data_IF_007284343581
#
_entry.id   IF_007284343581
#
_cell.length_a   1.000
_cell.length_b   1.000
_cell.length_c   1.000
_cell.angle_alpha   90.00
_cell.angle_beta   90.00
_cell.angle_gamma   90.00
#
_symmetry.space_group_name_H-M   'P 1'
#
loop_
_entity.id
_entity.type
_entity.pdbx_description
1 polymer ?
#
# COMPACT_ATOMS: atom_id res chain seq x y z
N UNK A 1 -10.90 -0.56 -16.84
CA UNK A 1 -10.70 0.39 -15.69
C UNK A 1 -10.33 -0.05 -14.73
N UNK A 2 -11.40 -1.67 -13.98
CA UNK A 2 -10.93 -2.40 -12.39
C UNK A 2 -9.71 -3.47 -12.92
N UNK A 3 -9.38 -3.86 -13.96
CA UNK A 3 -8.60 -4.81 -13.47
C UNK A 3 -7.57 -4.20 -13.76
N UNK A 4 -7.24 -2.90 -14.16
CA UNK A 4 -5.73 -2.05 -14.51
C UNK A 4 -5.67 -1.62 -12.95
N UNK A 5 -6.68 -1.27 -12.21
CA UNK A 5 -6.82 -0.64 -10.83
C UNK A 5 -6.00 -1.98 -9.82
N UNK A 6 -6.83 -3.30 -10.04
CA UNK A 6 -5.60 -4.44 -9.24
C UNK A 6 -4.75 -4.75 -9.95
N UNK A 7 -4.46 -4.23 -11.11
CA UNK A 7 -3.08 -4.48 -11.73
C UNK A 7 -2.06 -3.47 -10.89
N UNK A 8 -2.25 -2.18 -11.00
CA UNK A 8 -1.02 -0.92 -10.10
C UNK A 8 -1.47 -1.84 -8.79
N UNK A 9 -2.75 -2.44 -8.10
CA UNK A 9 -2.53 -2.18 -6.73
C UNK A 9 -1.18 -3.98 -6.27
N UNK A 10 -1.68 -4.58 -7.24
CA UNK A 10 -0.60 -6.00 -7.08
C UNK A 10 0.62 -5.51 -7.32
N UNK A 11 0.92 -4.34 -8.21
CA UNK A 11 2.31 -3.94 -8.04
C UNK A 11 3.13 -3.56 -7.23
N UNK A 12 2.31 -2.70 -6.58
CA UNK A 12 2.68 -2.16 -5.42
C UNK A 12 3.15 -2.66 -4.06
N UNK A 13 1.81 -4.11 -3.97
CA UNK A 13 2.26 -5.04 -3.22
C UNK A 13 3.32 -5.61 -3.33
N UNK A 14 3.76 -5.75 -4.71
CA UNK A 14 5.14 -6.67 -4.68
C UNK A 14 6.24 -5.67 -4.78
N UNK A 15 5.96 -4.13 -5.22
CA UNK A 15 7.31 -3.14 -4.52
C UNK A 15 7.35 -2.94 -3.21
N UNK A 16 6.69 -3.28 -2.86
CA UNK A 16 6.56 -2.67 -0.95
C UNK A 16 6.86 -3.84 -0.44
N UNK A 17 7.03 -5.03 -0.71
CA UNK A 17 7.53 -6.11 -0.13
C UNK A 17 8.86 -6.19 -0.53
N UNK A 18 9.55 -6.26 -1.64
CA UNK A 18 10.66 -6.31 -1.86
C UNK A 18 11.24 -5.21 -1.51
N UNK A 19 10.62 -3.87 -1.20
CA UNK A 19 11.63 -2.61 -0.62
C UNK A 19 11.81 -3.22 0.77
N UNK A 20 10.83 -3.67 1.48
CA UNK A 20 10.86 -3.90 3.02
C UNK A 20 11.55 -4.81 3.61
N UNK A 21 11.43 -6.24 2.77
CA UNK A 21 12.82 -6.85 2.64
C UNK A 21 14.00 -6.91 2.49
N UNK A 22 13.75 -5.97 1.55
CA UNK A 22 15.44 -6.31 0.92
C UNK A 22 16.17 -4.51 1.04
N UNK A 23 15.53 -3.69 2.20
CA UNK A 23 15.84 -2.69 3.02
C UNK A 23 16.56 -3.56 4.62
N UNK A 24 15.45 -4.42 4.77
CA UNK A 24 16.30 -5.25 6.21
C UNK A 24 17.14 -5.77 6.00
N UNK A 25 17.35 -6.78 4.78
CA UNK A 25 18.79 -7.07 4.42
C UNK A 25 19.99 -6.59 4.25
N UNK A 26 19.92 -5.56 3.62
CA UNK A 26 21.07 -4.54 3.41
C UNK A 26 21.13 -3.32 3.81
N UNK A 27 20.54 -2.98 4.81
CA UNK A 27 19.97 -1.78 5.46
C UNK A 27 19.46 -1.00 4.62
N UNK A 28 18.82 0.44 4.88
CA UNK A 28 18.22 1.12 4.22
C UNK A 28 18.97 2.36 3.29
N UNK A 29 18.97 1.71 2.03
CA UNK A 29 20.07 2.54 1.26
C UNK A 29 18.95 3.46 0.48
N UNK A 30 19.62 4.83 -0.49
CA UNK A 30 18.25 5.98 -1.12
C UNK A 30 18.09 4.91 -2.72
N UNK A 31 18.32 3.76 -2.89
CA UNK A 31 17.72 2.85 -3.91
C UNK A 31 16.43 2.06 -3.27
N UNK A 32 16.35 2.05 -2.08
CA UNK A 32 15.52 1.54 -1.77
C UNK A 32 13.93 3.13 -0.95
N UNK A 33 14.04 4.04 -1.26
CA UNK A 33 13.58 5.35 -1.13
C UNK A 33 12.86 5.10 -2.81
N UNK A 34 13.73 5.05 -3.59
CA UNK A 34 12.93 5.05 -5.35
C UNK A 34 11.90 3.98 -5.31
N UNK A 35 12.65 2.78 -4.68
CA UNK A 35 11.20 1.47 -4.91
C UNK A 35 9.77 2.07 -3.81
N UNK A 36 10.75 2.13 -2.56
CA UNK A 36 8.94 2.46 -1.69
C UNK A 36 8.31 3.72 -2.72
N UNK A 37 8.96 4.61 -3.31
CA UNK A 37 8.05 6.05 -4.33
C UNK A 37 7.66 5.34 -5.23
N UNK A 38 8.15 4.55 -6.16
CA UNK A 38 7.87 3.62 -7.20
C UNK A 38 6.07 2.71 -6.43
N UNK A 39 6.54 2.18 -5.21
CA UNK A 39 5.16 1.25 -5.06
C UNK A 39 3.75 2.47 -4.74
N UNK A 40 4.36 3.62 -4.04
CA UNK A 40 3.43 4.53 -3.31
C UNK A 40 2.72 5.53 -4.50
N UNK A 41 3.45 5.47 -5.66
CA UNK A 41 3.04 6.09 -6.89
C UNK A 41 1.90 5.00 -7.44
N UNK A 42 2.45 3.63 -7.77
CA UNK A 42 1.42 2.17 -7.82
C UNK A 42 0.04 2.32 -6.80
N UNK A 43 0.02 2.27 -5.90
CA UNK A 43 -0.65 2.43 -4.74
C UNK A 43 -2.16 3.63 -5.09
N UNK A 44 -1.00 4.85 -5.13
CA UNK A 44 -1.90 5.86 -4.93
C UNK A 44 -3.03 5.97 -6.52
N UNK A 45 -2.21 5.43 -7.86
CA UNK A 45 -2.76 5.14 -8.93
C UNK A 45 -4.32 4.40 -9.02
N UNK A 46 -3.70 2.79 -8.29
CA UNK A 46 -4.60 1.54 -7.56
C UNK A 46 -5.93 2.52 -6.81
N UNK A 47 -5.70 3.51 -5.89
CA UNK A 47 -6.35 3.36 -4.98
C UNK A 47 -7.62 5.25 -6.01
N UNK A 48 -6.89 5.61 -6.47
CA UNK A 48 -7.64 6.65 -7.33
C UNK A 48 -8.34 6.08 -8.33
N UNK A 49 -7.82 4.99 -9.36
CA UNK A 49 -8.67 4.27 -10.38
C UNK A 49 -10.10 3.41 -9.83
N UNK A 50 -9.91 2.82 -8.12
CA UNK A 50 -10.74 2.24 -7.46
C UNK A 50 -12.05 3.08 -7.03
N UNK A 51 -10.97 4.26 -6.56
CA UNK A 51 -12.45 5.12 -6.07
C UNK A 51 -13.14 5.41 -7.08
N UNK A 52 -12.60 5.84 -8.47
CA UNK A 52 -13.62 6.25 -9.82
C UNK A 52 -14.62 5.05 -10.38
N UNK A 53 -13.69 3.79 -9.96
CA UNK A 53 -15.20 2.83 -10.53
C UNK A 53 -16.18 2.94 -9.10
N UNK A 54 -16.21 3.34 -7.96
CA UNK A 54 -16.89 3.25 -6.71
C UNK A 54 -18.24 4.16 -7.21
N UNK A 55 -17.57 5.20 -7.12
CA UNK A 55 -18.25 6.69 -7.57
C UNK A 55 -19.12 6.01 -8.62
N UNK A 56 -19.15 5.39 -9.57
CA UNK A 56 -19.82 4.70 -11.27
C UNK A 56 -20.73 3.71 -10.53
N UNK A 57 -20.19 3.01 -9.72
CA UNK A 57 -21.52 1.80 -9.69
C UNK A 57 -22.00 1.61 -8.41
N UNK A 58 -21.51 2.36 -7.06
CA UNK A 58 -22.75 2.54 -6.34
C UNK A 58 -22.14 3.00 -5.20
N UNK A 59 -22.90 3.63 -3.77
CA UNK A 59 -22.27 3.94 -2.67
C UNK A 59 -21.12 3.12 -2.41
N UNK A 60 -20.22 3.74 -2.28
CA UNK A 60 -19.16 2.62 -1.48
C UNK A 60 -19.04 3.02 0.08
N UNK A 61 -18.70 1.85 0.94
CA UNK A 61 -19.15 2.18 2.19
C UNK A 61 -17.73 3.31 2.92
N UNK A 62 -18.37 4.26 3.41
CA UNK A 62 -17.38 4.95 4.08
C UNK A 62 -16.20 4.57 4.88
N UNK A 63 -16.76 3.94 5.40
CA UNK A 63 -15.63 2.39 6.46
C UNK A 63 -14.26 2.56 5.43
N UNK A 64 -14.99 1.46 4.39
CA UNK A 64 -14.14 1.03 3.08
C UNK A 64 -13.21 2.39 2.73
N UNK A 65 -13.51 3.04 2.28
CA UNK A 65 -12.70 4.73 2.08
C UNK A 65 -12.46 4.82 2.67
N UNK A 66 -12.48 5.64 4.42
CA UNK A 66 -11.11 5.59 5.19
C UNK A 66 -10.58 4.78 5.88
N UNK A 67 -10.57 3.44 5.40
CA UNK A 67 -9.59 2.77 5.52
C UNK A 67 -8.08 2.81 4.92
N UNK A 68 -9.12 2.72 3.35
CA UNK A 68 -7.89 2.90 1.94
C UNK A 68 -7.57 4.41 1.88
N UNK A 69 -8.02 5.35 2.51
CA UNK A 69 -7.12 6.50 2.96
C UNK A 69 -6.08 6.62 4.26
N UNK A 70 -6.21 5.78 5.01
CA UNK A 70 -5.04 6.06 6.12
C UNK A 70 -4.60 4.94 5.91
N UNK A 71 -4.91 3.95 4.97
CA UNK A 71 -3.45 3.33 4.58
C UNK A 71 -2.79 3.77 3.53
N UNK A 72 -3.16 4.12 2.27
CA UNK A 72 -1.90 5.28 1.33
C UNK A 72 -1.79 6.31 2.85
N UNK A 73 -2.15 7.17 3.51
CA UNK A 73 -1.48 7.94 4.14
C UNK A 73 -0.27 7.16 4.92
N UNK A 74 -0.78 5.90 5.03
CA UNK A 74 0.23 5.34 6.22
C UNK A 74 1.41 4.76 5.77
N UNK A 75 1.69 4.52 4.00
CA UNK A 75 2.51 4.09 3.11
C UNK A 75 3.10 5.64 2.61
N UNK A 76 2.40 6.49 2.60
CA UNK A 76 3.08 7.78 2.16
C UNK A 76 4.27 7.84 3.70
N UNK A 77 3.61 8.32 4.93
CA UNK A 77 3.95 8.50 5.89
C UNK A 77 5.76 7.59 6.07
N UNK A 78 4.95 6.34 5.93
CA UNK A 78 6.44 5.39 5.65
C UNK A 78 7.40 5.98 4.87
N UNK A 79 7.24 6.18 3.60
CA UNK A 79 8.36 6.80 2.51
C UNK A 79 8.74 7.98 2.84
N UNK A 80 7.95 8.97 4.04
CA UNK A 80 8.74 9.92 4.46
C UNK A 80 10.07 9.63 5.18
N UNK A 81 9.38 8.33 6.42
CA UNK A 81 10.33 7.98 7.41
C UNK A 81 11.70 7.45 6.91
N UNK A 82 11.47 6.67 5.56
CA UNK A 82 12.50 6.12 5.21
C UNK A 82 13.60 7.25 4.20
N UNK A 83 12.78 7.89 3.89
CA UNK A 83 13.56 9.79 2.91
C UNK A 83 14.36 9.84 4.72
N UNK A 84 13.99 10.44 6.18
CA UNK A 84 14.56 10.47 7.41
C UNK A 84 15.61 10.11 7.37
N UNK A 85 15.42 8.57 7.81
CA UNK A 85 16.14 6.88 8.01
C UNK A 85 17.16 7.04 6.96
N UNK A 86 16.83 7.35 5.58
CA UNK A 86 18.18 7.55 4.93
C UNK A 86 19.34 8.38 4.88
N UNK A 87 18.60 9.86 5.29
CA UNK A 87 19.57 11.19 5.67
C UNK A 87 20.24 10.78 7.04
N UNK A 88 20.22 10.48 7.88
CA UNK A 88 20.50 10.43 9.06
C UNK A 88 20.59 8.81 9.88
N UNK A 89 20.57 7.89 8.59
CA UNK A 89 21.24 6.66 8.99
C UNK A 89 22.93 6.85 9.21
N UNK A 90 23.20 7.04 9.61
CA UNK A 90 25.27 7.66 9.55
C UNK A 90 25.35 6.74 11.12
N UNK A 91 24.48 6.51 11.88
CA UNK A 91 24.55 5.26 13.12
C UNK A 91 23.55 4.15 13.21
N UNK A 92 23.86 2.84 13.13
CA UNK A 92 23.34 1.84 12.75
C UNK A 92 22.33 1.05 13.61
N UNK A 93 22.06 1.92 14.49
CA UNK A 93 20.93 2.05 15.61
C UNK A 93 19.52 2.58 14.76
N UNK A 94 19.06 2.94 14.00
CA UNK A 94 18.62 3.99 13.25
C UNK A 94 17.83 2.71 12.77
N UNK A 95 18.58 2.08 11.81
CA UNK A 95 18.14 1.18 10.92
C UNK A 95 17.14 -0.15 11.60
N UNK A 96 17.47 -0.22 13.25
CA UNK A 96 16.78 -1.38 13.60
C UNK A 96 15.35 -1.12 13.83
N UNK A 97 15.32 0.60 14.30
CA UNK A 97 13.88 0.95 14.73
C UNK A 97 12.93 0.92 13.59
N UNK A 98 13.58 1.60 12.18
CA UNK A 98 12.87 1.97 11.02
C UNK A 98 13.04 0.22 10.58
N UNK A 99 13.14 -0.70 10.68
CA UNK A 99 12.83 -2.11 10.00
C UNK A 99 11.79 -2.62 11.10
N UNK A 100 11.88 -2.43 12.02
CA UNK A 100 10.21 -2.41 13.42
C UNK A 100 8.80 -1.64 12.81
N UNK A 101 9.24 -0.62 13.05
CA UNK A 101 8.55 0.47 11.96
C UNK A 101 7.69 0.11 11.17
N UNK A 102 8.59 0.08 9.86
CA UNK A 102 8.72 -0.44 8.61
C UNK A 102 7.80 -1.75 8.35
N UNK A 103 8.08 -2.34 8.82
CA UNK A 103 7.27 -4.06 9.48
C UNK A 103 5.47 -4.21 10.06
N UNK A 104 5.09 -2.87 10.90
CA UNK A 104 4.59 -2.62 11.32
C UNK A 104 2.92 -1.87 10.39
N UNK A 105 4.11 -0.54 9.94
CA UNK A 105 2.88 0.07 8.77
C UNK A 105 2.40 -0.85 7.54
N UNK A 106 3.90 -1.51 7.35
CA UNK A 106 3.38 -2.70 6.22
C UNK A 106 2.26 -3.55 6.56
N UNK A 107 2.29 -4.20 7.68
CA UNK A 107 1.02 -5.27 8.22
C UNK A 107 -0.10 -4.57 8.17
N UNK A 108 -0.17 -3.37 8.81
CA UNK A 108 -1.66 -2.53 8.70
C UNK A 108 -1.93 -2.06 7.18
N UNK A 109 -1.29 -1.99 6.46
CA UNK A 109 -1.39 -2.06 4.79
C UNK A 109 -1.89 -3.23 4.14
N UNK A 110 -1.42 -4.21 4.53
CA UNK A 110 -1.83 -5.60 4.30
C UNK A 110 -2.87 -5.83 4.51
N UNK A 111 -3.60 -5.91 6.23
CA UNK A 111 -4.77 -5.98 6.30
C UNK A 111 -5.93 -5.00 6.12
N UNK A 112 -5.56 -3.89 5.52
CA UNK A 112 -6.55 -2.74 4.96
C UNK A 112 -6.71 -3.26 2.93
N UNK A 113 -5.54 -3.87 2.45
CA UNK A 113 -5.49 -4.36 1.25
C UNK A 113 -6.41 -5.54 1.23
N UNK A 114 -5.97 -6.40 2.04
CA UNK A 114 -6.68 -7.89 2.29
C UNK A 114 -8.49 -7.39 2.24
N UNK A 115 -8.54 -6.54 3.30
CA UNK A 115 -10.19 -6.17 3.79
C UNK A 115 -10.64 -5.78 2.32
N UNK A 116 -10.14 -4.75 1.63
CA UNK A 116 -10.50 -4.24 0.24
C UNK A 116 -10.84 -5.50 -0.61
N UNK A 117 -9.63 -5.83 -0.97
CA UNK A 117 -10.17 -7.13 -1.66
C UNK A 117 -11.12 -8.40 -1.47
N UNK A 118 -11.80 -8.43 -0.06
CA UNK A 118 -12.68 -9.60 0.61
C UNK A 118 -14.16 -9.21 0.23
N UNK A 119 -13.77 -7.60 0.74
CA UNK A 119 -15.15 -6.46 1.02
C UNK A 119 -15.67 -6.52 -1.03
N UNK A 120 -14.77 -6.67 -1.69
CA UNK A 120 -14.91 -6.49 -3.49
C UNK A 120 -15.33 -7.50 -3.99
N UNK A 121 -14.94 -8.99 -3.26
CA UNK A 121 -15.06 -10.07 -3.88
C UNK A 121 -16.64 -10.23 -3.30
N UNK A 122 -16.93 -10.05 -2.40
CA UNK A 122 -18.82 -10.42 -1.51
C UNK A 122 -19.43 -9.70 -2.13
N UNK A 123 -19.33 -8.20 -2.80
CA UNK A 123 -20.29 -7.12 -3.33
C UNK A 123 -20.23 -7.48 -5.10
N UNK A 124 -19.14 -8.50 -5.12
CA UNK A 124 -19.71 -9.04 -7.04
C UNK A 124 -20.11 -10.03 -7.02
N UNK A 125 -20.59 -10.78 -5.76
CA UNK A 125 -20.81 -12.38 -5.98
C UNK A 125 -22.81 -12.35 -5.97
N UNK A 126 -23.27 -11.00 -6.34
CA UNK A 126 -25.00 -11.08 -6.43
C UNK A 126 -24.89 -11.35 -7.81
N UNK A 127 -23.93 -10.42 -8.76
CA UNK A 127 -24.40 -10.93 -10.33
C UNK A 127 -23.81 -11.84 -11.20
N UNK A 128 -23.38 -12.93 -10.29
CA UNK A 128 -22.88 -14.42 -10.96
C UNK A 128 -23.98 -15.23 -10.60
N UNK A 129 -24.99 -15.15 -9.51
CA UNK A 129 -26.16 -15.71 -9.09
C UNK A 129 -27.64 -15.03 -9.67
N UNK A 130 -27.35 -13.98 -10.26
CA UNK A 130 -28.26 -13.73 -12.14
C UNK A 130 -29.00 -14.69 -12.61
N UNK A 131 -29.60 -15.75 -12.04
CA UNK A 131 -30.07 -16.80 -13.26
C UNK A 131 -31.66 -16.09 -14.16
#
# INVERSE_FOLDING_TARGET
MLVQAIIWMNLALVFYTWAVFSARKRGLQRRHLAIFGTGLFCDYLGTHLMNGFGNSYGPVPIWHTISGIASISGMAFHFFLAAAASFTSRNGGINRVFDKVSLSIYSCWLVAFCSGAIWQSIEHYPMLKGH
#
